data_IF_687622554332
#
_entry.id   IF_687622554332
#
_cell.length_a   1.000
_cell.length_b   1.000
_cell.length_c   1.000
_cell.angle_alpha   90.00
_cell.angle_beta   90.00
_cell.angle_gamma   90.00
#
_symmetry.space_group_name_H-M   'P 1'
#
loop_
_entity.id
_entity.type
_entity.pdbx_description
1 polymer ?
#
# COMPACT_ATOMS: atom_id res chain seq x y z
N UNK A 1 1.08 -47.52 12.68
CA UNK A 1 1.53 -46.27 13.04
C UNK A 1 1.52 -45.11 12.64
N UNK A 2 0.21 -44.78 12.04
CA UNK A 2 0.08 -43.57 11.29
C UNK A 2 -1.22 -42.63 11.28
N UNK A 3 -1.49 -42.33 12.78
CA UNK A 3 -2.67 -41.38 13.06
C UNK A 3 -2.42 -39.83 12.99
N UNK A 4 -1.18 -39.73 12.93
CA UNK A 4 -1.17 -37.91 13.15
C UNK A 4 -0.96 -37.48 11.97
N UNK A 5 -0.23 -37.36 10.96
CA UNK A 5 -0.19 -37.04 9.73
C UNK A 5 -1.15 -35.89 8.92
N UNK A 6 -2.73 -36.71 9.32
CA UNK A 6 -3.95 -36.49 8.89
C UNK A 6 -4.55 -34.85 9.38
N UNK A 7 -3.53 -34.79 10.85
CA UNK A 7 -4.14 -33.39 11.38
C UNK A 7 -3.10 -32.26 11.32
N UNK A 8 -1.87 -32.64 10.24
CA UNK A 8 -0.92 -31.51 10.26
C UNK A 8 -1.56 -30.71 8.83
N UNK A 9 -2.15 -31.06 7.83
CA UNK A 9 -2.50 -31.22 6.66
C UNK A 9 -4.06 -30.57 6.63
N UNK A 10 -4.50 -30.73 7.62
CA UNK A 10 -6.03 -29.82 8.04
C UNK A 10 -5.56 -28.62 8.98
N UNK A 11 -4.35 -28.21 9.47
CA UNK A 11 -3.83 -27.29 9.95
C UNK A 11 -2.84 -26.57 9.09
N UNK A 12 -3.32 -27.04 7.52
CA UNK A 12 -2.51 -26.09 6.71
C UNK A 12 -3.57 -25.57 5.59
N UNK A 13 -4.80 -26.13 5.57
CA UNK A 13 -6.01 -25.60 5.05
C UNK A 13 -6.78 -24.64 6.09
N UNK A 14 -5.80 -24.23 6.93
CA UNK A 14 -6.10 -23.03 8.23
C UNK A 14 -6.34 -21.92 6.78
N UNK A 15 -7.63 -21.56 7.13
CA UNK A 15 -8.80 -20.64 6.45
C UNK A 15 -7.95 -19.54 5.67
N UNK A 16 -7.46 -20.29 4.23
CA UNK A 16 -6.78 -18.62 3.23
C UNK A 16 -8.33 -18.70 2.68
N UNK A 17 -9.03 -17.41 3.38
CA UNK A 17 -9.64 -16.76 2.73
C UNK A 17 -9.25 -15.47 1.33
N UNK A 18 -9.74 -15.46 0.24
CA UNK A 18 -9.72 -15.20 -0.61
C UNK A 18 -9.14 -13.62 -0.13
N UNK A 19 -7.73 -13.32 -0.85
CA UNK A 19 -7.55 -12.12 -0.36
C UNK A 19 -8.71 -11.00 -0.82
N UNK A 20 -9.12 -10.24 0.17
CA UNK A 20 -9.97 -9.16 -0.13
C UNK A 20 -9.30 -7.83 -1.00
N UNK A 21 -10.18 -6.83 -1.69
CA UNK A 21 -9.78 -5.75 -2.38
C UNK A 21 -9.13 -5.08 -1.34
N UNK A 22 -10.03 -5.11 0.00
CA UNK A 22 -9.50 -4.32 1.52
C UNK A 22 -8.31 -4.76 1.68
N UNK A 23 -8.08 -6.03 1.72
CA UNK A 23 -6.69 -5.90 2.22
C UNK A 23 -5.44 -6.15 1.29
N UNK A 24 -5.73 -6.28 0.08
CA UNK A 24 -4.85 -5.93 -0.75
C UNK A 24 -4.24 -4.14 -0.79
N UNK A 25 -5.08 -3.33 -0.29
CA UNK A 25 -4.80 -1.68 -0.02
C UNK A 25 -4.51 -2.38 1.48
N UNK A 26 -4.78 -2.63 2.16
CA UNK A 26 -4.21 -2.86 3.67
C UNK A 26 -2.84 -3.25 3.75
N UNK A 27 -2.33 -3.53 2.59
CA UNK A 27 -0.99 -3.83 2.18
C UNK A 27 -0.42 -2.62 1.65
N UNK A 28 -0.92 -2.53 0.73
CA UNK A 28 -0.04 -1.03 0.12
C UNK A 28 -0.07 0.04 0.61
N UNK A 29 -1.41 0.47 1.40
CA UNK A 29 -0.95 1.51 2.57
C UNK A 29 0.04 1.07 3.63
N UNK A 30 0.23 0.18 3.92
CA UNK A 30 1.19 -0.19 5.07
C UNK A 30 2.52 -0.48 4.40
N UNK A 31 2.51 -0.38 3.14
CA UNK A 31 3.98 -0.57 2.77
C UNK A 31 4.22 0.82 2.70
N UNK A 32 3.30 1.83 1.88
CA UNK A 32 3.44 3.32 1.98
C UNK A 32 4.17 3.65 3.03
N UNK A 33 3.39 3.45 4.06
CA UNK A 33 3.43 4.51 5.58
C UNK A 33 4.58 3.65 5.99
N UNK A 34 5.09 2.55 6.26
CA UNK A 34 6.21 2.19 6.39
C UNK A 34 7.67 2.88 5.61
N UNK A 35 6.97 3.14 4.32
CA UNK A 35 8.15 3.94 3.45
C UNK A 35 8.53 5.41 4.23
N UNK A 36 6.92 6.00 3.75
CA UNK A 36 7.10 7.51 4.66
C UNK A 36 7.76 7.39 5.91
N UNK A 37 7.40 6.31 7.30
CA UNK A 37 7.67 6.48 8.28
C UNK A 37 9.31 6.21 8.68
N UNK A 38 9.86 5.46 7.69
CA UNK A 38 11.19 5.50 7.42
C UNK A 38 11.92 6.09 6.90
N UNK A 39 11.59 7.02 5.46
CA UNK A 39 12.27 8.18 5.19
C UNK A 39 12.22 9.52 5.03
N UNK A 40 10.92 9.58 5.60
CA UNK A 40 10.49 11.27 6.22
C UNK A 40 10.39 10.76 7.74
N UNK A 41 9.82 10.37 8.46
CA UNK A 41 9.39 10.15 10.60
C UNK A 41 11.03 9.94 11.15
N UNK A 42 11.76 8.94 10.68
CA UNK A 42 13.13 8.89 11.44
C UNK A 42 14.06 9.57 11.44
N UNK A 43 14.40 10.32 9.85
CA UNK A 43 15.42 11.34 10.11
C UNK A 43 14.77 12.65 10.57
N UNK A 44 14.16 13.02 10.70
CA UNK A 44 12.71 14.22 11.32
C UNK A 44 12.93 14.13 13.10
N UNK A 45 12.97 13.47 13.63
CA UNK A 45 13.11 13.48 14.84
C UNK A 45 14.78 14.07 15.32
N UNK A 46 15.81 13.72 14.63
CA UNK A 46 17.13 14.63 15.17
C UNK A 46 16.93 15.97 15.00
N UNK A 47 16.54 16.53 13.46
CA UNK A 47 16.17 17.94 13.62
C UNK A 47 15.63 18.89 14.45
N UNK A 48 14.40 17.96 15.02
CA UNK A 48 13.20 18.58 15.80
C UNK A 48 13.95 18.56 16.98
N UNK A 49 15.20 17.74 17.47
CA UNK A 49 15.41 18.16 18.50
C UNK A 49 16.62 19.08 18.80
N UNK A 50 17.66 19.20 17.53
CA UNK A 50 18.87 19.95 17.91
C UNK A 50 18.58 21.18 16.89
N UNK A 51 17.27 21.71 16.60
CA UNK A 51 16.79 22.47 15.51
C UNK A 51 17.28 23.01 14.56
N UNK A 52 18.19 22.15 13.85
CA UNK A 52 19.41 22.16 13.01
C UNK A 52 18.95 20.83 11.95
N UNK A 53 19.38 21.44 10.71
CA UNK A 53 19.06 20.15 9.60
C UNK A 53 20.45 19.81 8.73
N UNK A 54 20.81 18.71 9.48
CA UNK A 54 22.37 18.46 9.13
C UNK A 54 22.40 17.27 7.85
N UNK A 55 20.61 16.96 7.32
CA UNK A 55 20.80 16.12 6.07
C UNK A 55 20.71 16.64 4.63
N UNK A 56 21.16 18.19 4.47
CA UNK A 56 20.73 18.95 3.56
C UNK A 56 19.69 19.37 2.92
N UNK A 57 19.53 19.78 1.92
CA UNK A 57 18.85 20.17 0.97
C UNK A 57 17.46 19.47 0.64
N UNK A 58 17.97 18.08 -0.10
CA UNK A 58 18.11 17.03 -0.81
C UNK A 58 16.88 15.92 0.28
N UNK A 59 17.54 15.91 1.18
CA UNK A 59 16.46 15.12 1.68
C UNK A 59 15.27 15.87 2.45
N UNK A 60 15.38 16.92 2.72
CA UNK A 60 13.92 17.48 2.96
C UNK A 60 12.94 17.70 2.14
N UNK A 61 13.73 18.26 0.32
CA UNK A 61 12.92 18.01 -0.36
C UNK A 61 12.16 16.42 -0.62
N UNK A 62 13.31 15.23 -0.73
CA UNK A 62 12.40 13.69 -0.48
C UNK A 62 11.59 14.03 0.50
N UNK A 63 11.67 14.19 1.31
CA UNK A 63 10.99 14.05 2.66
C UNK A 63 9.51 14.65 2.54
N UNK A 64 9.37 15.78 1.82
CA UNK A 64 7.75 16.31 1.63
C UNK A 64 7.39 15.87 0.28
N UNK A 65 8.07 15.50 -0.83
CA UNK A 65 7.49 14.20 -1.74
C UNK A 65 7.18 13.35 -1.40
N UNK A 66 7.47 12.55 -0.69
CA UNK A 66 7.53 11.42 0.10
C UNK A 66 6.43 11.40 1.07
N UNK A 67 5.92 12.12 1.70
CA UNK A 67 4.60 12.90 2.36
C UNK A 67 3.50 13.21 1.24
N UNK A 68 3.69 13.86 0.17
CA UNK A 68 2.78 14.22 -0.57
C UNK A 68 1.98 13.34 -1.55
N UNK A 69 2.88 12.12 -1.50
CA UNK A 69 2.78 10.83 -2.35
C UNK A 69 1.78 9.92 -1.41
N UNK A 70 2.23 9.80 -0.67
CA UNK A 70 1.18 9.13 0.87
C UNK A 70 -0.25 9.64 0.62
N UNK A 71 -0.63 11.07 0.79
CA UNK A 71 -1.40 11.26 0.92
C UNK A 71 -2.06 10.93 -0.84
N UNK A 72 -1.68 10.92 -1.86
CA UNK A 72 -2.06 10.62 -3.16
C UNK A 72 -2.41 9.03 -2.91
N UNK A 73 -1.31 8.12 -2.48
CA UNK A 73 -2.10 6.85 -2.30
C UNK A 73 -3.32 6.52 -1.95
N UNK A 74 -3.30 7.35 -0.88
CA UNK A 74 -4.72 6.97 0.18
C UNK A 74 -5.87 7.09 -0.46
N UNK A 75 -5.89 8.15 -1.22
CA UNK A 75 -6.98 8.74 -2.10
C UNK A 75 -7.39 7.70 -3.47
N UNK A 76 -6.57 7.74 -3.92
CA UNK A 76 -6.52 6.48 -4.89
C UNK A 76 -7.04 5.06 -4.03
N UNK A 77 -6.71 5.07 -2.82
CA UNK A 77 -7.02 3.86 -2.47
C UNK A 77 -8.80 3.69 -1.92
N UNK A 78 -8.83 4.92 -1.66
CA UNK A 78 -10.55 5.29 -1.34
C UNK A 78 -11.29 5.00 -2.75
N UNK A 79 -10.74 5.54 -3.45
CA UNK A 79 -11.41 5.55 -4.59
C UNK A 79 -11.86 4.65 -5.17
N UNK A 80 -10.67 3.95 -5.05
CA UNK A 80 -10.85 2.46 -5.31
C UNK A 80 -11.74 1.42 -5.03
N UNK A 81 -11.78 1.57 -3.70
CA UNK A 81 -12.73 0.87 -2.38
C UNK A 81 -14.44 1.04 -3.22
N UNK A 82 -14.35 2.78 -3.10
CA UNK A 82 -15.56 3.27 -3.44
C UNK A 82 -15.88 2.60 -4.60
N UNK A 83 -15.26 2.63 -5.98
CA UNK A 83 -15.58 1.74 -7.23
C UNK A 83 -16.24 0.18 -6.95
N UNK A 84 -15.24 -0.51 -6.05
CA UNK A 84 -15.09 -1.80 -5.93
C UNK A 84 -16.82 -2.05 -5.30
N UNK A 85 -17.50 -0.82 -3.94
CA UNK A 85 -18.36 -1.14 -3.67
C UNK A 85 -19.60 -0.97 -4.75
N UNK A 86 -19.39 -0.07 -5.85
CA UNK A 86 -20.62 0.40 -6.32
C UNK A 86 -20.62 -0.49 -7.67
N UNK A 87 -19.49 -1.14 -8.22
CA UNK A 87 -19.39 -2.41 -8.98
C UNK A 87 -20.46 -3.70 -8.42
N UNK A 88 -19.82 -3.83 -7.26
CA UNK A 88 -20.31 -5.13 -6.52
C UNK A 88 -22.31 -5.29 -6.19
N UNK A 89 -22.47 -3.70 -6.30
CA UNK A 89 -23.87 -3.55 -6.28
C UNK A 89 -24.62 -3.25 -7.70
N UNK A 90 -24.29 -2.98 -8.81
CA UNK A 90 -24.86 -2.84 -10.24
C UNK A 90 -24.53 -3.48 -10.65
N UNK A 91 -23.55 -4.71 -10.58
CA UNK A 91 -22.72 -5.68 -11.76
C UNK A 91 -22.23 -7.05 -10.77
N UNK A 92 -23.40 -7.68 -10.42
CA UNK A 92 -22.89 -9.13 -9.44
C UNK A 92 -22.32 -10.24 -9.91
N UNK A 93 -22.42 -10.60 -11.49
CA UNK A 93 -22.13 -11.80 -12.11
C UNK A 93 -20.73 -10.85 -13.43
N UNK A 94 -20.24 -9.93 -13.36
CA UNK A 94 -19.06 -9.54 -14.10
C UNK A 94 -17.93 -8.77 -13.22
N UNK A 95 -18.32 -8.88 -11.94
CA UNK A 95 -17.42 -7.98 -10.91
C UNK A 95 -15.79 -9.02 -10.68
N UNK A 96 -15.87 -10.14 -10.78
CA UNK A 96 -14.71 -11.26 -10.49
C UNK A 96 -13.75 -10.85 -12.14
N UNK A 97 -14.07 -10.84 -13.03
CA UNK A 97 -13.17 -10.73 -14.38
C UNK A 97 -12.37 -9.41 -14.69
N UNK A 98 -13.18 -8.29 -14.15
CA UNK A 98 -12.89 -7.15 -14.41
C UNK A 98 -11.96 -6.28 -13.14
N UNK A 99 -11.55 -6.78 -11.90
CA UNK A 99 -11.30 -6.07 -10.94
C UNK A 99 -9.57 -6.60 -10.62
N UNK A 100 -9.14 -7.40 -11.06
CA UNK A 100 -7.36 -7.42 -11.07
C UNK A 100 -6.97 -6.86 -11.74
N UNK A 101 -7.50 -6.49 -13.44
CA UNK A 101 -6.67 -5.25 -14.08
C UNK A 101 -6.51 -4.05 -13.95
N UNK A 102 -7.71 -3.45 -13.30
CA UNK A 102 -7.38 -2.10 -13.02
C UNK A 102 -6.51 -2.17 -11.81
N UNK A 103 -6.60 -3.09 -10.62
CA UNK A 103 -5.99 -2.67 -9.44
C UNK A 103 -4.29 -2.60 -9.66
N UNK A 104 -3.74 -3.95 -10.52
CA UNK A 104 -2.37 -3.46 -10.79
C UNK A 104 -1.97 -2.39 -11.52
N UNK A 105 -3.14 -1.92 -12.51
CA UNK A 105 -2.87 -0.82 -12.94
C UNK A 105 -2.94 0.40 -11.88
N UNK A 106 -3.40 0.40 -10.91
CA UNK A 106 -3.61 1.74 -10.08
C UNK A 106 -1.95 1.40 -8.91
N UNK A 107 -1.71 0.14 -8.85
CA UNK A 107 -0.87 -0.07 -8.17
C UNK A 107 0.59 0.29 -8.38
N UNK A 108 0.93 0.11 -9.90
CA UNK A 108 1.93 0.34 -10.68
C UNK A 108 1.96 1.38 -11.08
N UNK A 109 1.00 2.70 -11.33
CA UNK A 109 1.01 3.86 -11.38
C UNK A 109 1.22 4.59 -10.36
N UNK A 110 0.61 4.21 -9.32
CA UNK A 110 1.11 4.67 -7.80
C UNK A 110 2.90 4.63 -7.69
N UNK A 111 3.13 3.31 -7.80
CA UNK A 111 5.25 2.98 -7.81
C UNK A 111 5.68 3.75 -9.30
N UNK A 112 5.17 3.85 -10.18
CA UNK A 112 6.17 4.47 -11.13
C UNK A 112 5.68 6.17 -10.80
N UNK A 113 4.77 6.64 -9.82
CA UNK A 113 4.68 7.97 -9.98
C UNK A 113 5.39 8.42 -8.72
N UNK A 114 5.61 7.84 -7.78
CA UNK A 114 6.24 7.53 -6.39
C UNK A 114 7.69 7.69 -7.26
N UNK A 115 8.40 6.77 -7.79
CA UNK A 115 9.65 6.98 -9.00
C UNK A 115 9.49 8.38 -9.74
N UNK A 116 8.72 8.89 -10.53
CA UNK A 116 9.42 9.71 -11.32
C UNK A 116 9.21 11.12 -10.46
N UNK A 117 8.07 11.41 -9.33
CA UNK A 117 8.40 12.61 -8.22
C UNK A 117 10.01 12.39 -7.73
N UNK A 118 9.95 11.13 -6.90
CA UNK A 118 11.24 10.98 -6.41
C UNK A 118 12.86 11.43 -7.62
N UNK A 119 12.33 11.05 -8.81
CA UNK A 119 13.38 11.65 -9.93
C UNK A 119 13.27 12.62 -10.49
N UNK A 120 12.51 13.71 -10.56
CA UNK A 120 11.85 15.02 -11.21
C UNK A 120 12.30 16.11 -9.77
N UNK A 121 12.29 15.77 -8.36
CA UNK A 121 12.71 16.66 -7.20
C UNK A 121 14.35 16.57 -6.98
#
# INVERSE_FOLDING_TARGET
MQPAVKGYADLSSVNRRPMSITDAFLINLSVSDLCVGAVACAPSVYPAWTEHWPYGDIWCQISGVVHGSSVTVSIWSISLVSIDRFFAVTWPLKYSAMVTRYRCGVIILSLWSCALVSFLA
#
